data_IF_180192093808
#
_entry.id   IF_180192093808
#
_cell.length_a   1.000
_cell.length_b   1.000
_cell.length_c   1.000
_cell.angle_alpha   90.00
_cell.angle_beta   90.00
_cell.angle_gamma   90.00
#
_symmetry.space_group_name_H-M   'P 1'
#
loop_
_entity.id
_entity.type
_entity.pdbx_description
1 polymer ?
#
# COMPACT_ATOMS: atom_id res chain seq x y z
N UNK A 1 18.49 6.26 7.01
CA UNK A 1 18.79 7.73 7.12
C UNK A 1 17.87 8.18 7.85
N UNK A 2 17.87 9.24 9.24
CA UNK A 2 17.71 9.51 10.56
C UNK A 2 17.24 10.83 10.25
N UNK A 3 17.52 11.79 9.16
CA UNK A 3 17.34 13.18 9.51
C UNK A 3 16.07 13.12 9.89
N UNK A 4 14.80 12.44 9.76
CA UNK A 4 13.32 12.98 9.73
C UNK A 4 12.71 12.15 11.56
N UNK A 5 13.92 11.80 12.40
CA UNK A 5 13.78 10.78 13.86
C UNK A 5 13.13 11.99 14.66
N UNK A 6 12.00 11.78 14.74
CA UNK A 6 11.40 12.58 16.04
C UNK A 6 10.49 12.22 16.95
N UNK A 7 10.35 12.53 18.11
CA UNK A 7 8.81 11.83 18.85
C UNK A 7 7.86 12.37 18.40
N UNK A 8 6.89 11.28 18.10
CA UNK A 8 5.79 11.60 16.89
C UNK A 8 4.85 10.09 17.29
N UNK A 9 3.68 9.76 16.70
CA UNK A 9 2.87 8.72 17.11
C UNK A 9 3.07 7.34 16.16
N UNK A 10 3.23 6.56 16.97
CA UNK A 10 4.34 4.70 16.55
C UNK A 10 3.47 5.05 14.61
N UNK A 11 2.31 5.60 14.57
CA UNK A 11 1.25 5.27 13.16
C UNK A 11 2.21 6.01 12.15
N UNK A 12 2.79 7.14 11.95
CA UNK A 12 3.57 7.46 11.34
C UNK A 12 4.62 6.73 10.64
N UNK A 13 5.58 5.41 11.54
CA UNK A 13 6.68 4.66 10.79
C UNK A 13 5.97 3.82 10.43
N UNK A 14 4.75 2.84 11.15
CA UNK A 14 4.23 1.67 10.77
C UNK A 14 3.63 1.96 9.60
N UNK A 15 2.94 3.19 9.52
CA UNK A 15 2.04 3.66 7.93
C UNK A 15 3.29 3.66 7.07
N UNK A 16 4.30 3.95 7.23
CA UNK A 16 5.44 4.35 6.08
C UNK A 16 6.21 2.48 5.68
N UNK A 17 6.36 1.82 6.57
CA UNK A 17 6.65 0.95 6.66
C UNK A 17 5.65 -0.16 5.92
N UNK A 18 4.43 -0.43 6.79
CA UNK A 18 2.81 -0.87 5.84
C UNK A 18 3.15 -0.32 4.17
N UNK A 19 2.81 1.17 4.35
CA UNK A 19 2.61 1.55 2.90
C UNK A 19 3.79 1.34 1.74
N UNK A 20 4.91 0.87 2.65
CA UNK A 20 6.37 0.46 1.17
C UNK A 20 5.38 -1.09 0.84
N UNK A 21 5.29 -1.70 1.92
CA UNK A 21 4.89 -3.21 1.16
C UNK A 21 3.69 -3.28 0.40
N UNK A 22 2.58 -2.16 0.26
CA UNK A 22 1.58 -1.84 -0.67
C UNK A 22 2.37 -1.17 -1.91
N UNK A 23 3.52 -0.23 -1.93
CA UNK A 23 4.11 0.21 -2.84
C UNK A 23 4.49 -0.95 -4.02
N UNK A 24 5.46 -1.65 -2.95
CA UNK A 24 6.04 -2.99 -3.93
C UNK A 24 5.20 -4.12 -4.54
N UNK A 25 3.49 -3.82 -4.14
CA UNK A 25 2.93 -5.07 -4.37
C UNK A 25 2.40 -3.94 -5.31
N UNK A 26 2.03 -2.89 -5.71
CA UNK A 26 1.77 -2.05 -6.89
C UNK A 26 2.75 -2.01 -7.98
N UNK A 27 3.80 -2.12 -7.60
CA UNK A 27 4.89 -2.07 -9.00
C UNK A 27 5.06 -3.72 -9.39
N UNK A 28 4.69 -4.93 -8.59
CA UNK A 28 4.63 -6.19 -9.51
C UNK A 28 3.81 -6.50 -10.06
N UNK A 29 2.20 -5.23 -9.83
CA UNK A 29 1.23 -5.28 -11.20
C UNK A 29 1.82 -4.98 -12.44
N UNK A 30 3.15 -4.25 -12.84
CA UNK A 30 3.68 -3.69 -14.18
C UNK A 30 3.81 -5.28 -14.96
N UNK A 31 4.37 -6.06 -14.06
CA UNK A 31 4.88 -7.81 -15.15
C UNK A 31 3.61 -8.19 -15.85
N UNK A 32 2.47 -8.25 -15.50
CA UNK A 32 1.14 -8.40 -16.35
C UNK A 32 1.11 -7.37 -17.45
N UNK A 33 0.86 -6.59 -17.95
CA UNK A 33 0.59 -5.54 -18.62
C UNK A 33 1.10 -5.73 -19.87
N UNK A 34 2.36 -6.10 -19.93
CA UNK A 34 3.10 -6.52 -21.17
C UNK A 34 2.60 -7.65 -22.46
N UNK A 35 1.70 -8.85 -21.82
CA UNK A 35 1.38 -9.76 -22.80
C UNK A 35 -0.32 -9.89 -22.79
N UNK A 36 -0.52 -9.56 -24.14
CA UNK A 36 -1.73 -9.66 -24.71
C UNK A 36 -3.55 -9.26 -24.39
N UNK A 37 -3.26 -8.51 -23.51
CA UNK A 37 -4.77 -8.45 -22.62
C UNK A 37 -5.76 -7.03 -23.71
N UNK A 38 -4.86 -6.76 -24.34
CA UNK A 38 -5.31 -5.50 -25.00
C UNK A 38 -6.93 -5.62 -25.45
N UNK A 39 -7.43 -6.36 -26.23
CA UNK A 39 -8.23 -6.62 -26.91
C UNK A 39 -9.91 -6.94 -26.22
N UNK A 40 -9.75 -7.27 -25.22
CA UNK A 40 -10.82 -7.39 -24.41
C UNK A 40 -10.44 -6.21 -23.02
N UNK A 41 -11.43 -5.25 -22.75
CA UNK A 41 -11.54 -4.25 -21.61
C UNK A 41 -11.93 -5.11 -20.23
N UNK A 42 -13.12 -6.10 -20.45
CA UNK A 42 -13.40 -7.03 -18.96
C UNK A 42 -12.30 -7.92 -18.71
N UNK A 43 -11.74 -8.71 -19.69
CA UNK A 43 -10.70 -9.63 -19.76
C UNK A 43 -9.38 -9.42 -18.65
N UNK A 44 -9.17 -8.03 -19.18
CA UNK A 44 -7.62 -7.51 -18.66
C UNK A 44 -8.87 -6.21 -17.45
N UNK A 45 -9.63 -6.20 -17.24
CA UNK A 45 -9.91 -5.73 -15.63
C UNK A 45 -9.84 -7.01 -14.88
N UNK A 46 -10.46 -8.07 -14.97
CA UNK A 46 -10.48 -9.45 -14.17
C UNK A 46 -9.13 -9.67 -14.06
N UNK A 47 -8.32 -9.84 -14.70
CA UNK A 47 -7.13 -9.91 -15.05
C UNK A 47 -6.31 -9.49 -13.60
N UNK A 48 -6.20 -7.98 -13.76
CA UNK A 48 -6.06 -6.39 -13.37
C UNK A 48 -6.20 -7.26 -11.67
N UNK A 49 -7.53 -7.32 -11.14
CA UNK A 49 -8.43 -7.81 -10.09
C UNK A 49 -7.95 -9.10 -9.91
N UNK A 50 -7.69 -9.73 -10.44
CA UNK A 50 -6.84 -11.34 -9.74
C UNK A 50 -5.65 -11.20 -9.44
N UNK A 51 -4.57 -9.99 -10.33
CA UNK A 51 -3.36 -9.78 -9.47
C UNK A 51 -3.38 -9.34 -8.33
N UNK A 52 -4.00 -7.99 -8.21
CA UNK A 52 -3.96 -7.32 -7.25
C UNK A 52 -4.43 -8.57 -5.78
N UNK A 53 -5.39 -8.89 -5.98
CA UNK A 53 -5.91 -10.35 -5.12
C UNK A 53 -4.76 -11.11 -4.50
N UNK A 54 -4.02 -11.48 -5.65
CA UNK A 54 -2.46 -12.10 -5.23
C UNK A 54 -1.38 -11.27 -4.96
N UNK A 55 -1.47 -10.08 -5.19
CA UNK A 55 0.10 -8.91 -4.56
C UNK A 55 -0.70 -8.66 -3.14
N UNK A 56 -2.13 -8.84 -2.56
CA UNK A 56 -2.44 -8.52 -1.23
C UNK A 56 -1.80 -10.01 -0.34
N UNK A 57 -2.95 -11.06 -0.98
CA UNK A 57 -2.17 -12.63 -0.34
C UNK A 57 -1.07 -12.57 -0.13
N UNK A 58 0.51 -11.93 -0.84
CA UNK A 58 1.40 -12.30 -0.62
C UNK A 58 2.25 -11.01 0.59
N UNK A 59 1.27 -9.64 0.65
CA UNK A 59 2.47 -9.02 1.52
C UNK A 59 1.35 -9.39 2.84
N UNK A 60 0.43 -9.86 2.93
CA UNK A 60 -0.54 -9.65 4.40
C UNK A 60 0.40 -10.30 5.29
N UNK A 61 1.07 -11.98 5.27
CA UNK A 61 2.05 -12.35 6.17
C UNK A 61 3.22 -11.84 6.65
N UNK A 62 4.01 -10.74 6.16
CA UNK A 62 4.68 -9.94 6.67
C UNK A 62 3.95 -8.55 7.08
N UNK A 63 3.41 -7.90 6.31
CA UNK A 63 2.10 -6.94 7.46
C UNK A 63 1.67 -7.31 8.97
N UNK A 64 1.15 -8.80 8.73
CA UNK A 64 0.45 -9.27 10.16
C UNK A 64 2.14 -9.31 10.77
N UNK A 65 2.98 -9.94 10.67
CA UNK A 65 4.00 -10.32 11.66
C UNK A 65 4.70 -9.25 11.88
N UNK A 66 4.97 -7.76 11.01
CA UNK A 66 5.22 -6.88 11.74
C UNK A 66 4.25 -6.23 12.69
N UNK A 67 3.19 -5.99 12.39
CA UNK A 67 2.32 -6.06 13.88
C UNK A 67 2.20 -6.73 14.83
N UNK A 68 2.54 -8.06 14.46
CA UNK A 68 2.36 -8.84 15.90
C UNK A 68 3.42 -8.55 16.83
N UNK A 69 4.87 -8.27 16.37
CA UNK A 69 5.78 -7.86 16.46
C UNK A 69 5.87 -6.80 17.28
N UNK A 70 5.16 -5.49 16.63
CA UNK A 70 5.19 -4.36 17.35
C UNK A 70 4.10 -4.60 18.59
N UNK A 71 3.01 -4.71 18.83
CA UNK A 71 2.12 -5.11 19.76
C UNK A 71 3.12 -5.93 21.00
N UNK A 72 3.96 -6.98 20.23
CA UNK A 72 4.55 -7.66 21.49
C UNK A 72 5.07 -7.14 22.40
N UNK A 73 5.86 -5.31 22.10
CA UNK A 73 6.68 -4.66 22.87
C UNK A 73 6.13 -3.47 23.40
N UNK A 74 5.03 -2.63 22.99
CA UNK A 74 4.59 -1.24 22.67
C UNK A 74 3.35 -0.82 22.59
N UNK A 75 2.48 -2.24 22.67
CA UNK A 75 0.90 -1.65 23.34
C UNK A 75 -0.05 -1.87 21.64
N UNK A 76 -1.29 -1.51 21.85
CA UNK A 76 -2.34 -1.37 20.96
C UNK A 76 -2.17 0.03 19.79
N UNK A 77 -2.30 -0.07 18.79
CA UNK A 77 -2.33 1.41 17.72
C UNK A 77 -3.37 1.20 16.59
N UNK A 78 -3.91 2.17 16.16
CA UNK A 78 -4.99 2.67 15.46
C UNK A 78 -4.24 2.22 14.22
N UNK A 79 -5.05 0.78 13.31
CA UNK A 79 -4.97 0.30 12.27
C UNK A 79 -5.05 1.27 11.26
N UNK A 80 -6.72 1.90 11.28
CA UNK A 80 -7.20 2.44 10.03
C UNK A 80 -6.10 3.78 10.13
N UNK A 81 -5.59 4.57 11.14
CA UNK A 81 -4.18 5.26 11.27
C UNK A 81 -3.32 4.73 10.77
N UNK A 82 -2.75 3.87 10.60
CA UNK A 82 -2.19 3.28 10.04
C UNK A 82 -2.24 2.78 8.52
N UNK A 83 -2.93 2.42 7.87
CA UNK A 83 -4.03 2.57 6.69
C UNK A 83 -3.91 3.77 5.85
N UNK A 84 -4.07 4.74 6.74
CA UNK A 84 -4.20 6.06 6.48
C UNK A 84 -2.82 6.77 5.97
N UNK A 85 -2.14 6.41 6.78
CA UNK A 85 -0.48 6.93 6.53
C UNK A 85 0.10 6.09 5.33
N UNK A 86 0.05 4.83 5.31
CA UNK A 86 -0.24 4.02 4.24
C UNK A 86 -0.30 4.34 3.10
N UNK A 87 -2.06 4.97 3.23
CA UNK A 87 -2.21 5.60 1.73
C UNK A 87 -1.28 6.73 1.54
N UNK A 88 -0.83 8.11 2.16
CA UNK A 88 -0.29 9.04 2.27
C UNK A 88 1.21 8.72 1.61
N UNK A 89 2.02 7.49 2.06
CA UNK A 89 3.35 7.44 1.64
C UNK A 89 3.53 6.76 0.12
N UNK A 90 2.04 5.67 -0.57
CA UNK A 90 1.68 6.11 -1.65
C UNK A 90 2.08 7.19 -2.36
N UNK A 91 1.64 8.32 -1.89
CA UNK A 91 1.62 9.83 -2.83
C UNK A 91 2.84 10.11 -3.00
N UNK A 92 3.62 10.24 -1.68
CA UNK A 92 4.82 10.45 -1.39
C UNK A 92 5.86 9.99 -2.27
N UNK A 93 5.79 8.76 -3.09
CA UNK A 93 6.51 7.75 -3.68
C UNK A 93 5.92 8.17 -5.70
N UNK A 94 4.51 8.54 -5.44
CA UNK A 94 4.30 8.99 -6.79
C UNK A 94 4.84 10.45 -7.05
N UNK A 95 4.71 11.32 -5.55
CA UNK A 95 5.61 12.88 -6.04
C UNK A 95 7.03 12.91 -5.98
N UNK A 96 7.74 11.79 -5.42
CA UNK A 96 9.50 11.29 -5.82
C UNK A 96 9.16 11.43 -7.24
N UNK A 97 8.77 10.77 -7.24
CA UNK A 97 8.60 10.03 -8.87
C UNK A 97 8.45 11.16 -10.23
N UNK A 98 7.25 11.95 -9.67
CA UNK A 98 6.66 13.14 -11.03
C UNK A 98 8.43 14.15 -10.79
N UNK A 99 9.55 14.16 -9.90
CA UNK A 99 10.52 14.95 -9.92
C UNK A 99 11.02 15.12 -11.49
N UNK A 100 11.00 13.37 -11.74
CA UNK A 100 11.87 13.25 -13.35
C UNK A 100 10.82 13.11 -14.54
N UNK A 101 9.72 13.45 -14.71
CA UNK A 101 8.75 12.94 -16.01
C UNK A 101 7.49 14.51 -15.70
N UNK A 102 7.54 14.94 -16.88
CA UNK A 102 6.11 16.05 -16.87
C UNK A 102 4.73 15.14 -17.30
N UNK A 103 4.71 13.53 -16.92
CA UNK A 103 3.38 12.87 -17.20
C UNK A 103 3.23 11.48 -16.50
N UNK A 104 2.65 11.41 -15.21
CA UNK A 104 2.39 10.38 -14.48
C UNK A 104 2.19 9.21 -15.15
N UNK A 105 2.97 8.08 -14.76
CA UNK A 105 2.55 6.64 -15.38
C UNK A 105 1.36 5.92 -15.34
N UNK A 106 0.69 5.21 -15.79
CA UNK A 106 -0.50 4.31 -15.79
C UNK A 106 -0.04 3.60 -13.88
N UNK A 107 1.35 3.18 -13.81
CA UNK A 107 1.13 2.92 -12.30
C UNK A 107 0.91 4.02 -11.54
N UNK A 108 1.54 4.94 -11.55
CA UNK A 108 1.84 5.61 -10.69
C UNK A 108 -0.33 6.45 -10.05
N UNK A 109 -0.40 6.21 -11.05
CA UNK A 109 -2.15 6.60 -11.20
C UNK A 109 -3.27 5.85 -10.42
N UNK A 110 -2.76 4.10 -10.95
CA UNK A 110 -3.27 3.17 -10.33
C UNK A 110 -2.77 3.42 -8.34
N UNK A 111 -1.55 3.71 -8.33
CA UNK A 111 -0.90 3.83 -7.01
C UNK A 111 -1.91 5.09 -6.21
N UNK A 112 -1.85 6.20 -7.02
CA UNK A 112 -2.73 7.14 -6.35
C UNK A 112 -3.66 6.98 -6.21
N UNK A 113 -4.77 6.17 -7.04
CA UNK A 113 -6.01 5.37 -6.41
C UNK A 113 -6.41 4.65 -5.36
N UNK A 114 -5.25 3.96 -5.20
CA UNK A 114 -5.18 2.84 -4.07
C UNK A 114 -4.83 3.75 -3.18
N UNK A 115 -3.77 5.09 -3.15
CA UNK A 115 -3.54 5.30 -1.66
C UNK A 115 -4.72 6.45 -1.25
N UNK A 116 -5.65 7.28 -2.41
CA UNK A 116 -6.83 7.41 -2.09
C UNK A 116 -8.00 6.81 -1.41
N UNK A 117 -8.10 5.29 -1.93
CA UNK A 117 -8.84 4.58 -1.06
C UNK A 117 -8.81 4.07 0.47
N UNK A 118 -7.09 3.83 0.73
CA UNK A 118 -6.72 4.09 1.93
C UNK A 118 -7.16 5.22 3.20
N UNK A 119 -6.56 6.05 2.42
CA UNK A 119 -7.24 7.14 3.47
C UNK A 119 -8.81 7.79 3.27
N UNK A 120 -9.39 7.15 2.10
CA UNK A 120 -11.01 7.59 2.50
C UNK A 120 -11.37 6.60 3.01
N UNK A 121 -11.22 5.26 3.09
CA UNK A 121 -12.00 4.17 3.72
C UNK A 121 -10.78 3.53 4.36
N UNK A 122 -10.05 3.76 5.35
CA UNK A 122 -9.25 3.25 6.09
C UNK A 122 -9.34 2.02 6.87
N UNK A 123 -10.45 2.11 7.59
CA UNK A 123 -10.81 0.87 7.99
C UNK A 123 -11.14 -0.95 7.17
N UNK A 124 -11.53 -0.14 5.94
CA UNK A 124 -11.98 -1.28 4.59
C UNK A 124 -11.19 -2.07 4.50
N UNK A 125 -9.94 -0.63 4.27
CA UNK A 125 -8.59 -0.95 3.54
C UNK A 125 -7.62 -2.20 4.75
N UNK A 126 -7.80 -1.75 6.08
CA UNK A 126 -6.99 -1.91 6.98
C UNK A 126 -7.16 -3.95 6.52
N UNK A 127 -8.12 -4.17 6.84
CA UNK A 127 -8.74 -5.53 6.46
C UNK A 127 -8.23 -6.41 5.67
N UNK A 128 -7.91 -5.57 4.08
CA UNK A 128 -7.49 -5.94 3.15
C UNK A 128 -6.10 -6.28 3.08
N UNK A 129 -5.19 -5.07 3.93
CA UNK A 129 -3.91 -5.45 3.60
C UNK A 129 -3.44 -6.19 4.88
N UNK A 130 -4.15 -7.23 5.82
CA UNK A 130 -3.76 -7.54 6.42
C UNK A 130 -3.18 -7.25 8.18
N UNK A 131 -3.86 -5.39 8.09
CA UNK A 131 -4.21 -4.68 9.56
C UNK A 131 -5.18 -5.49 9.85
N UNK A 132 -4.74 -5.97 11.11
CA UNK A 132 -6.18 -6.82 11.91
C UNK A 132 -5.95 -5.84 13.60
N UNK A 133 -6.98 -5.91 14.09
CA UNK A 133 -6.88 -5.32 15.52
C UNK A 133 -6.75 -6.76 16.69
N UNK A 134 -5.75 -6.02 17.52
CA UNK A 134 -5.88 -7.28 18.40
C UNK A 134 -7.15 -7.61 19.44
N UNK A 135 -7.26 -9.26 19.18
CA UNK A 135 -8.17 -9.55 20.13
C UNK A 135 -8.10 -9.88 21.31
#
# INVERSE_FOLDING_TARGET
DWEEFRPAEPELDLGSLVGEFVHRAVRCLTDAVDDDLADDPKAAHAAIMARGRLALTRIRPGVTALMDAYRSQRGPVDTARISARAGWHLFDRVLAGARHTNRLHPLDRAQAGIGRAMILAPQRSSGAIGLTEAH
#
